data_IF_695731764670
#
_entry.id   IF_695731764670
#
_cell.length_a   1.000
_cell.length_b   1.000
_cell.length_c   1.000
_cell.angle_alpha   90.00
_cell.angle_beta   90.00
_cell.angle_gamma   90.00
#
_symmetry.space_group_name_H-M   'P 1'
#
loop_
_entity.id
_entity.type
_entity.pdbx_description
1 polymer ?
#
# COMPACT_ATOMS: atom_id res chain seq x y z
N UNK A 1 -12.36 -6.83 -0.49
CA UNK A 1 -11.56 -6.25 -0.44
C UNK A 1 -10.38 -4.84 -0.61
N UNK A 2 -9.78 -5.11 -1.88
CA UNK A 2 -8.80 -3.71 -2.47
C UNK A 2 -10.13 -2.61 -3.13
N UNK A 3 -11.11 -3.21 -3.83
CA UNK A 3 -12.14 -1.94 -4.23
C UNK A 3 -12.54 -1.24 -2.87
N UNK A 4 -12.89 -1.49 -1.68
CA UNK A 4 -13.91 -0.94 -0.62
C UNK A 4 -12.49 -0.53 0.02
N UNK A 5 -11.47 -0.94 -0.19
CA UNK A 5 -9.86 0.26 0.68
C UNK A 5 -10.28 1.24 -0.54
N UNK A 6 -9.95 1.36 -2.18
CA UNK A 6 -9.78 2.23 -2.61
C UNK A 6 -11.29 3.57 -2.31
N UNK A 7 -12.61 2.79 -2.35
CA UNK A 7 -13.56 3.37 -1.83
C UNK A 7 -13.25 4.26 -1.00
N UNK A 8 -12.97 3.61 0.04
CA UNK A 8 -12.40 4.46 1.33
C UNK A 8 -11.45 5.41 1.57
N UNK A 9 -10.76 4.99 0.81
CA UNK A 9 -9.39 6.29 0.75
C UNK A 9 -9.85 7.19 -0.15
N UNK A 10 -10.88 7.15 -1.19
CA UNK A 10 -11.52 7.87 -1.69
C UNK A 10 -12.72 8.96 -1.35
N UNK A 11 -13.51 8.08 -0.07
CA UNK A 11 -14.02 8.94 1.27
C UNK A 11 -13.42 10.03 1.49
N UNK A 12 -12.34 9.61 1.95
CA UNK A 12 -11.39 10.56 3.02
C UNK A 12 -11.01 11.63 2.19
N UNK A 13 -10.41 11.86 0.77
CA UNK A 13 -10.67 12.71 -0.08
C UNK A 13 -11.95 13.74 -0.46
N UNK A 14 -13.19 13.06 -0.28
CA UNK A 14 -14.15 14.04 -0.65
C UNK A 14 -14.46 14.62 0.54
N UNK A 15 -14.70 13.64 2.07
CA UNK A 15 -14.78 14.31 3.59
C UNK A 15 -14.28 14.68 4.04
N UNK A 16 -13.03 14.56 4.28
CA UNK A 16 -11.93 15.61 4.42
C UNK A 16 -11.05 16.39 4.09
N UNK A 17 -10.57 16.41 2.89
CA UNK A 17 -9.97 17.21 2.33
C UNK A 17 -10.75 18.38 1.34
N UNK A 18 -12.14 17.95 1.03
CA UNK A 18 -13.04 18.98 0.40
C UNK A 18 -12.95 18.66 -1.47
N UNK A 19 -11.81 17.36 -1.79
CA UNK A 19 -11.05 17.17 -3.04
C UNK A 19 -12.31 16.52 -3.64
N UNK A 20 -11.98 16.26 -4.74
CA UNK A 20 -12.56 15.07 -6.22
C UNK A 20 -11.34 14.53 -6.69
N UNK A 21 -12.10 13.55 -7.22
CA UNK A 21 -11.29 12.57 -8.84
C UNK A 21 -10.29 13.90 -9.64
N UNK A 22 -9.72 13.50 -10.26
CA UNK A 22 -8.73 14.45 -11.11
C UNK A 22 -8.16 15.33 -10.51
N UNK A 23 -7.83 14.98 -9.43
CA UNK A 23 -7.00 15.79 -8.26
C UNK A 23 -5.75 14.95 -7.60
N UNK A 24 -4.36 15.30 -6.95
CA UNK A 24 -3.47 14.78 -6.35
C UNK A 24 -4.01 15.14 -4.90
N UNK A 25 -3.64 13.80 -4.30
CA UNK A 25 -3.00 13.51 -2.56
C UNK A 25 -1.63 13.45 -2.35
N UNK A 26 -1.33 14.00 -1.66
CA UNK A 26 0.22 14.15 -1.18
C UNK A 26 0.68 14.75 0.14
N UNK A 27 1.51 14.14 0.64
CA UNK A 27 1.87 14.71 1.76
C UNK A 27 3.21 15.19 1.83
N UNK A 28 3.32 16.49 2.42
CA UNK A 28 4.35 17.64 2.47
C UNK A 28 5.54 17.01 3.02
N UNK A 29 4.89 16.17 4.15
CA UNK A 29 5.96 15.74 5.24
C UNK A 29 5.93 14.32 5.28
N UNK A 30 6.96 13.43 6.29
CA UNK A 30 7.04 12.26 5.98
C UNK A 30 5.67 11.63 6.92
N UNK A 31 5.13 10.22 6.92
CA UNK A 31 4.45 10.02 7.28
C UNK A 31 3.87 10.09 8.79
N UNK A 32 2.91 10.46 9.44
CA UNK A 32 2.88 9.71 10.36
C UNK A 32 1.62 9.19 11.08
N UNK A 33 1.56 8.69 12.29
CA UNK A 33 0.48 7.88 13.05
C UNK A 33 -1.11 8.42 12.48
N UNK A 34 -1.11 9.28 11.99
CA UNK A 34 -2.49 9.76 11.01
C UNK A 34 -2.92 9.49 9.77
N UNK A 35 -1.63 9.30 8.76
CA UNK A 35 -2.10 8.13 7.82
C UNK A 35 -1.93 6.62 8.34
N UNK A 36 -3.66 6.64 8.38
CA UNK A 36 -4.05 4.88 8.59
C UNK A 36 -4.63 4.49 7.49
N UNK A 37 -3.75 4.31 6.30
CA UNK A 37 -3.62 3.22 5.67
C UNK A 37 -3.10 2.04 5.66
N UNK A 38 -3.12 0.79 4.73
CA UNK A 38 -3.05 -0.22 5.44
C UNK A 38 -0.99 -0.19 5.12
N UNK A 39 0.00 -0.97 5.83
CA UNK A 39 1.06 -1.20 5.94
C UNK A 39 2.07 0.20 5.07
N UNK A 40 1.60 1.48 5.28
CA UNK A 40 2.53 2.62 4.95
C UNK A 40 3.74 2.98 5.10
N UNK A 41 4.78 3.06 4.12
CA UNK A 41 6.00 3.60 4.32
C UNK A 41 6.46 4.72 5.25
N UNK A 42 6.93 5.18 6.42
CA UNK A 42 7.12 5.96 6.93
C UNK A 42 8.42 7.09 6.29
N UNK A 43 9.03 6.50 5.33
CA UNK A 43 10.46 7.08 4.99
C UNK A 43 10.59 7.44 3.67
N UNK A 44 9.24 8.00 2.52
CA UNK A 44 8.99 8.36 1.51
C UNK A 44 8.10 9.19 1.52
N UNK A 45 7.93 10.29 0.72
CA UNK A 45 6.96 11.17 0.32
C UNK A 45 6.01 10.61 -0.62
N UNK A 46 4.37 10.50 0.07
CA UNK A 46 3.53 9.63 -1.13
C UNK A 46 3.04 10.69 -1.71
N UNK A 47 2.47 10.66 -2.87
CA UNK A 47 1.41 10.89 -4.05
C UNK A 47 0.67 10.24 -3.98
N UNK A 48 -0.75 10.34 -4.76
CA UNK A 48 -2.03 9.50 -4.82
C UNK A 48 -2.79 10.39 -5.74
N UNK A 49 -2.57 10.45 -7.26
CA UNK A 49 -3.36 10.65 -8.09
C UNK A 49 -4.81 9.77 -8.04
N UNK A 50 -5.77 10.17 -7.69
CA UNK A 50 -7.13 10.10 -8.27
C UNK A 50 -7.53 10.15 -9.72
N UNK A 51 -7.81 9.60 -10.18
CA UNK A 51 -8.88 9.69 -11.68
C UNK A 51 -10.07 9.21 -11.82
N UNK A 52 -10.41 9.54 -12.47
CA UNK A 52 -11.91 9.17 -13.10
C UNK A 52 -12.04 9.69 -14.75
N UNK A 53 -12.65 8.62 -15.21
CA UNK A 53 -12.45 9.30 -16.93
C UNK A 53 -13.40 8.52 -17.52
N UNK A 54 -14.48 9.06 -16.81
CA UNK A 54 -16.22 8.63 -17.10
C UNK A 54 -16.99 9.70 -17.39
N UNK A 55 -16.79 11.03 -17.27
CA UNK A 55 -17.14 12.51 -18.08
C UNK A 55 -15.91 12.73 -18.24
N UNK A 56 -14.32 12.92 -17.90
CA UNK A 56 -13.70 13.49 -18.66
C UNK A 56 -12.84 13.03 -19.78
N UNK A 57 -13.43 11.77 -20.04
CA UNK A 57 -12.59 11.02 -20.99
C UNK A 57 -11.47 10.73 -20.37
N UNK A 58 -10.28 10.23 -21.33
CA UNK A 58 -9.05 10.00 -21.07
C UNK A 58 -8.19 10.73 -20.29
N UNK A 59 -7.40 10.27 -19.28
CA UNK A 59 -6.58 11.07 -18.39
C UNK A 59 -5.16 11.24 -18.55
N UNK A 60 -4.03 12.31 -18.63
CA UNK A 60 -2.96 12.29 -19.01
C UNK A 60 -2.34 12.28 -17.44
N UNK A 61 -1.22 11.39 -16.54
CA UNK A 61 -0.69 11.61 -15.88
C UNK A 61 0.54 12.12 -16.17
N UNK A 62 1.03 13.38 -16.34
CA UNK A 62 2.44 12.88 -16.58
C UNK A 62 3.13 13.14 -15.60
N UNK A 63 4.53 11.91 -15.66
CA UNK A 63 5.50 12.11 -14.82
C UNK A 63 6.65 12.51 -14.89
N UNK A 64 7.41 13.49 -14.06
CA UNK A 64 8.72 13.83 -14.26
C UNK A 64 9.72 12.64 -14.66
N UNK A 65 10.66 13.38 -15.18
CA UNK A 65 12.27 12.36 -15.74
C UNK A 65 13.18 12.58 -14.42
N UNK A 66 13.80 11.22 -13.70
CA UNK A 66 14.58 11.17 -12.26
C UNK A 66 15.64 11.82 -13.04
N UNK A 67 15.80 12.77 -13.10
CA UNK A 67 17.05 14.23 -13.24
C UNK A 67 17.23 14.49 -11.63
N UNK A 68 16.18 15.08 -11.08
CA UNK A 68 16.25 16.05 -9.87
C UNK A 68 16.16 15.41 -8.19
N UNK A 69 15.17 13.90 -8.78
CA UNK A 69 14.66 12.73 -7.95
C UNK A 69 13.75 11.52 -8.25
N UNK A 70 13.26 10.47 -7.65
CA UNK A 70 12.77 9.70 -8.21
C UNK A 70 11.52 9.33 -7.52
N UNK A 71 10.48 9.10 -8.55
CA UNK A 71 8.81 8.77 -8.51
C UNK A 71 9.16 7.21 -9.12
N UNK A 72 8.54 6.61 -7.68
CA UNK A 72 8.47 5.21 -8.07
C UNK A 72 7.04 4.82 -7.86
N UNK A 73 6.27 3.95 -8.38
CA UNK A 73 4.85 3.82 -8.07
C UNK A 73 4.00 3.04 -9.51
N UNK A 74 2.82 2.94 -8.76
CA UNK A 74 2.21 1.99 -9.45
C UNK A 74 1.05 2.61 -9.91
N UNK A 75 0.19 2.55 -11.01
CA UNK A 75 -1.20 2.95 -11.36
C UNK A 75 -2.16 1.90 -11.42
N UNK A 76 -2.92 1.88 -10.99
CA UNK A 76 -4.23 1.08 -10.07
C UNK A 76 -5.80 1.30 -10.71
N UNK A 77 -6.25 0.04 -11.39
CA UNK A 77 -7.85 0.26 -11.51
C UNK A 77 -8.64 0.60 -10.26
N UNK A 78 -9.77 0.54 -10.06
CA UNK A 78 -10.61 0.35 -8.98
C UNK A 78 -10.74 -0.08 -7.94
N UNK A 79 -10.45 -1.86 -8.64
CA UNK A 79 -9.70 -2.77 -7.49
C UNK A 79 -8.47 -3.43 -7.56
N UNK A 80 -8.26 -2.08 -7.55
CA UNK A 80 -6.13 -1.75 -6.72
C UNK A 80 -5.22 -2.89 -8.01
N UNK A 81 -6.01 -3.49 -9.03
CA UNK A 81 -4.83 -4.83 -9.97
C UNK A 81 -3.78 -3.33 -10.49
N UNK A 82 -2.78 -3.47 -10.90
CA UNK A 82 -1.75 -2.72 -11.25
C UNK A 82 -1.78 -3.30 -12.90
N UNK A 83 -1.64 -1.50 -13.32
CA UNK A 83 -2.30 -1.52 -14.88
C UNK A 83 -0.86 -1.11 -15.65
N UNK A 84 -0.10 -0.17 -14.63
CA UNK A 84 1.19 -0.25 -15.26
C UNK A 84 1.92 0.48 -14.10
N UNK A 85 3.65 -0.01 -14.21
CA UNK A 85 4.63 0.80 -13.04
C UNK A 85 4.84 1.82 -13.96
N UNK A 86 5.35 3.16 -12.69
CA UNK A 86 6.11 4.02 -13.36
C UNK A 86 7.33 4.10 -12.48
N UNK A 87 7.95 5.30 -13.36
CA UNK A 87 9.70 5.42 -12.87
C UNK A 87 10.87 4.18 -13.36
N UNK A 88 12.15 4.19 -12.56
CA UNK A 88 13.10 2.86 -12.97
C UNK A 88 12.35 1.97 -13.20
N UNK A 89 11.81 1.40 -12.18
CA UNK A 89 11.34 -0.46 -12.24
C UNK A 89 9.70 -0.46 -13.88
N UNK A 90 9.62 1.03 -13.69
CA UNK A 90 8.46 0.60 -14.95
C UNK A 90 8.75 0.60 -16.40
N UNK A 91 8.05 1.40 -16.80
CA UNK A 91 7.94 1.42 -18.35
C UNK A 91 8.96 2.41 -18.92
N UNK A 92 8.39 3.75 -18.46
CA UNK A 92 9.42 4.74 -18.53
C UNK A 92 10.96 4.31 -18.20
N UNK A 93 11.45 3.92 -17.70
CA UNK A 93 12.89 2.89 -17.30
C UNK A 93 12.98 4.53 -16.54
N UNK A 94 12.44 5.39 -15.91
CA UNK A 94 13.06 6.47 -15.24
C UNK A 94 13.01 7.72 -15.81
N UNK A 95 12.68 7.68 -17.75
CA UNK A 95 13.18 9.01 -18.33
C UNK A 95 11.69 10.12 -18.28
N UNK A 96 10.42 9.26 -17.32
CA UNK A 96 9.28 10.16 -17.27
C UNK A 96 8.28 10.26 -18.73
N UNK A 97 7.25 10.48 -18.69
CA UNK A 97 6.65 10.75 -19.81
C UNK A 97 5.63 10.89 -19.55
N UNK A 98 4.04 10.71 -20.72
CA UNK A 98 2.77 10.95 -20.79
C UNK A 98 1.81 9.51 -20.62
N UNK A 99 1.10 9.37 -19.46
CA UNK A 99 0.83 8.21 -19.66
C UNK A 99 -0.95 8.73 -19.85
N UNK A 100 -1.05 7.51 -20.41
CA UNK A 100 -2.77 7.88 -21.01
C UNK A 100 -2.94 6.89 -20.61
N UNK A 101 -4.00 7.39 -19.53
CA UNK A 101 -5.28 6.33 -18.75
C UNK A 101 -6.44 6.48 -19.88
N UNK A 102 -6.87 5.19 -20.61
CA UNK A 102 -7.88 5.21 -21.49
C UNK A 102 -9.32 4.69 -20.97
N UNK A 103 -10.46 5.38 -20.57
CA UNK A 103 -11.24 4.48 -20.53
C UNK A 103 -12.08 2.66 -20.86
N UNK A 104 -12.81 2.56 -19.88
CA UNK A 104 -13.24 1.10 -20.37
C UNK A 104 -14.68 1.41 -21.81
N UNK A 105 -14.12 0.28 -22.45
CA UNK A 105 -14.66 0.13 -24.06
C UNK A 105 -14.15 1.65 -25.31
N UNK A 106 -13.25 2.40 -24.58
CA UNK A 106 -12.47 3.26 -25.37
C UNK A 106 -12.12 2.57 -26.45
N UNK A 107 -11.89 2.45 -27.98
CA UNK A 107 -11.28 2.73 -28.95
C UNK A 107 -10.17 3.68 -29.31
N UNK A 108 -8.90 3.90 -28.92
CA UNK A 108 -8.23 4.78 -29.06
C UNK A 108 -7.87 4.38 -30.65
N UNK A 109 -8.30 5.12 -31.84
CA UNK A 109 -7.80 5.07 -32.61
C UNK A 109 -6.89 6.30 -33.11
N UNK A 110 -6.52 7.10 -32.00
CA UNK A 110 -5.84 8.30 -32.23
C UNK A 110 -5.02 8.34 -30.70
N UNK A 111 -4.43 7.40 -30.18
CA UNK A 111 -3.09 7.77 -29.15
C UNK A 111 -2.34 8.75 -29.56
N UNK A 112 -2.28 10.03 -28.66
CA UNK A 112 -1.54 10.95 -29.20
C UNK A 112 -0.09 10.52 -29.10
N UNK A 113 0.93 11.07 -30.07
CA UNK A 113 2.24 10.45 -30.47
C UNK A 113 2.94 10.89 -28.81
N UNK A 114 3.44 10.04 -28.72
CA UNK A 114 4.63 9.98 -27.37
C UNK A 114 3.92 9.79 -26.21
N UNK A 115 2.78 8.97 -26.37
CA UNK A 115 1.92 9.41 -24.95
C UNK A 115 2.42 6.98 -24.79
N UNK A 116 2.15 7.07 -23.19
CA UNK A 116 2.34 5.58 -23.01
C UNK A 116 0.71 4.89 -22.67
N UNK A 117 -0.19 4.55 -23.33
CA UNK A 117 -1.43 4.42 -23.39
C UNK A 117 -1.28 3.27 -22.37
N UNK A 118 -2.19 3.45 -21.37
CA UNK A 118 -3.10 2.63 -20.21
C UNK A 118 -4.53 2.35 -20.56
N UNK A 119 -4.60 1.27 -20.87
CA UNK A 119 -5.95 0.38 -20.67
C UNK A 119 -6.48 0.36 -19.91
N UNK A 120 -7.73 0.94 -19.25
CA UNK A 120 -8.13 1.33 -17.53
C UNK A 120 -9.46 0.26 -17.63
N UNK A 121 -10.05 -1.04 -17.29
CA UNK A 121 -11.25 -1.47 -17.20
C UNK A 121 -12.17 -1.18 -16.35
N UNK A 122 -11.53 0.12 -15.74
CA UNK A 122 -12.83 1.11 -15.02
C UNK A 122 -12.93 2.64 -14.77
N UNK A 123 -13.69 3.25 -14.72
CA UNK A 123 -13.43 4.52 -14.96
C UNK A 123 -12.91 5.29 -13.76
N UNK A 124 -12.67 5.09 -12.73
CA UNK A 124 -12.09 5.52 -11.38
C UNK A 124 -11.27 4.40 -11.31
N UNK A 125 -9.94 5.27 -10.94
CA UNK A 125 -8.22 4.30 -10.37
C UNK A 125 -8.20 5.42 -9.78
N UNK A 126 -6.22 4.53 -9.29
CA UNK A 126 -5.41 5.52 -8.49
C UNK A 126 -3.65 5.77 -8.88
N UNK A 127 -3.28 5.98 -8.94
CA UNK A 127 -1.68 5.62 -8.66
C UNK A 127 -1.22 5.79 -7.24
N UNK A 128 -0.61 4.85 -7.07
CA UNK A 128 0.41 4.86 -5.62
C UNK A 128 2.10 5.48 -5.87
N UNK A 129 2.37 6.39 -5.35
CA UNK A 129 3.84 7.04 -6.08
C UNK A 129 4.20 7.35 -4.94
N UNK A 130 5.54 7.27 -4.98
CA UNK A 130 6.72 7.36 -3.90
C UNK A 130 8.20 8.36 -4.57
N UNK A 131 8.05 9.57 -3.95
CA UNK A 131 9.53 10.28 -4.26
C UNK A 131 10.53 9.68 -3.07
N UNK A 132 10.86 9.26 -3.55
CA UNK A 132 12.07 8.44 -2.97
C UNK A 132 13.34 9.79 -2.45
N UNK A 133 13.68 9.30 -0.82
CA UNK A 133 14.72 10.69 -0.45
C UNK A 133 15.92 10.19 -0.17
N UNK A 134 16.64 10.90 -0.85
CA UNK A 134 18.65 10.88 0.03
C UNK A 134 18.57 10.91 1.13
N UNK A 135 17.92 11.30 2.36
CA UNK A 135 18.05 11.68 3.36
C UNK A 135 17.05 11.49 4.06
N UNK A 136 16.70 11.46 5.41
CA UNK A 136 15.10 12.26 6.17
C UNK A 136 15.74 13.50 6.78
N UNK A 137 16.83 14.22 5.86
CA UNK A 137 16.40 15.85 6.79
C UNK A 137 15.68 16.61 5.99
N UNK A 138 15.15 17.97 6.61
CA UNK A 138 14.29 18.92 6.10
C UNK A 138 14.51 18.66 4.99
N UNK A 139 15.84 19.30 4.40
CA UNK A 139 16.30 19.55 3.14
C UNK A 139 15.59 18.43 1.94
N UNK A 140 15.94 17.33 2.27
CA UNK A 140 15.83 16.57 1.24
C UNK A 140 14.00 16.00 1.16
N UNK A 141 13.79 16.51 2.28
CA UNK A 141 12.41 16.37 2.11
C UNK A 141 11.45 17.22 1.15
N UNK A 142 11.73 18.29 1.91
CA UNK A 142 11.53 19.86 0.54
C UNK A 142 11.81 19.61 -0.99
N UNK A 143 13.40 18.89 -1.24
CA UNK A 143 13.28 18.62 -2.63
C UNK A 143 12.64 17.47 -2.68
N UNK A 144 12.31 16.13 -2.26
CA UNK A 144 11.40 15.32 -2.66
C UNK A 144 9.97 16.02 -3.04
N UNK A 145 9.58 16.79 -1.98
CA UNK A 145 7.98 17.37 -2.39
C UNK A 145 8.40 18.43 -3.28
N UNK A 146 9.25 18.95 -3.90
CA UNK A 146 9.01 20.19 -5.15
C UNK A 146 9.06 19.50 -5.94
N UNK A 147 9.83 18.41 -6.16
CA UNK A 147 10.49 17.45 -7.25
C UNK A 147 8.50 16.52 -7.49
N UNK A 148 8.08 15.93 -6.54
CA UNK A 148 7.09 14.61 -6.94
C UNK A 148 6.07 15.89 -7.73
N UNK A 149 5.53 17.61 -7.04
CA UNK A 149 4.69 18.42 -7.43
C UNK A 149 5.32 18.75 -8.40
N UNK A 150 6.20 18.07 -9.71
CA UNK A 150 6.62 18.14 -11.01
C UNK A 150 5.24 17.67 -11.59
N UNK A 151 4.91 16.43 -11.40
CA UNK A 151 3.89 15.63 -12.00
C UNK A 151 2.64 16.31 -12.26
N UNK A 152 1.33 16.19 -13.44
CA UNK A 152 0.42 16.40 -13.89
C UNK A 152 -0.38 15.72 -13.96
N UNK A 153 -1.69 15.98 -13.88
CA UNK A 153 -3.31 15.34 -13.80
C UNK A 153 -4.03 15.95 -14.52
N UNK A 154 -4.58 16.06 -15.69
CA UNK A 154 -5.53 16.33 -16.63
C UNK A 154 -5.96 15.74 -17.83
N UNK A 155 -7.48 15.87 -17.93
CA UNK A 155 -8.19 15.60 -19.07
C UNK A 155 -7.38 15.74 -20.22
N UNK A 156 -7.16 15.06 -21.08
CA UNK A 156 -7.02 14.48 -22.53
C UNK A 156 -6.98 15.67 -23.95
N UNK A 157 -8.36 16.09 -23.30
CA UNK A 157 -8.87 17.39 -24.26
C UNK A 157 -8.21 18.80 -23.60
N UNK A 158 -7.82 18.56 -22.44
CA UNK A 158 -7.02 19.72 -22.42
C UNK A 158 -5.87 19.65 -22.59
N UNK A 159 -5.07 18.90 -23.68
CA UNK A 159 -3.55 18.81 -23.62
C UNK A 159 -3.49 19.92 -24.46
N UNK A 160 -3.61 20.85 -25.21
CA UNK A 160 -2.98 21.62 -25.65
C UNK A 160 -2.85 23.15 -24.58
N UNK A 161 -3.22 23.05 -23.77
CA UNK A 161 -3.32 24.02 -22.67
C UNK A 161 -3.29 23.73 -21.27
N UNK A 162 -3.12 22.22 -21.02
CA UNK A 162 -3.52 21.62 -19.46
C UNK A 162 -3.42 23.04 -18.53
N UNK A 163 -4.87 22.46 -17.99
CA UNK A 163 -4.69 23.42 -16.51
C UNK A 163 -3.83 23.23 -15.30
N UNK A 164 -3.89 24.07 -14.34
CA UNK A 164 -2.71 23.57 -12.85
C UNK A 164 -3.04 22.58 -12.36
N UNK A 165 -2.54 21.42 -12.00
CA UNK A 165 -2.69 20.49 -11.25
C UNK A 165 -3.07 21.26 -9.74
N UNK A 166 -4.45 20.24 -9.13
CA UNK A 166 -4.70 20.31 -7.92
C UNK A 166 -3.66 19.46 -7.11
N UNK A 167 -3.43 19.68 -6.18
CA UNK A 167 -2.42 19.20 -4.63
C UNK A 167 -3.38 19.08 -3.98
N UNK A 168 -3.56 18.17 -2.95
CA UNK A 168 -4.08 18.51 -1.46
C UNK A 168 -3.19 17.79 -0.77
N UNK A 169 -3.11 18.63 0.65
CA UNK A 169 -2.11 17.93 1.16
C UNK A 169 -2.64 17.48 2.36
N UNK A 170 -2.59 15.93 2.57
CA UNK A 170 -3.22 15.50 3.70
C UNK A 170 -2.46 15.24 5.30
N UNK A 171 -0.95 16.10 4.80
CA UNK A 171 -0.19 15.89 5.87
C UNK A 171 -0.54 15.81 7.54
N UNK A 172 -1.85 16.79 7.84
CA UNK A 172 -1.92 16.99 9.02
C UNK A 172 -3.57 16.89 9.09
N UNK A 173 -4.22 15.80 8.37
CA UNK A 173 -5.41 15.16 8.47
C UNK A 173 -5.15 13.68 8.46
N UNK A 174 -5.99 13.55 9.43
CA UNK A 174 -6.38 11.80 10.05
C UNK A 174 -7.06 10.78 9.03
N UNK A 175 -5.94 10.65 7.72
CA UNK A 175 -6.62 9.74 6.80
C UNK A 175 -6.74 8.07 6.70
N UNK A 176 -7.93 7.97 7.11
CA UNK A 176 -7.79 6.56 7.71
C UNK A 176 -8.89 5.59 6.83
N UNK A 177 -8.10 4.42 6.19
CA UNK A 177 -9.06 4.01 5.16
C UNK A 177 -8.95 2.50 5.81
N UNK A 178 -9.05 2.15 7.16
CA UNK A 178 -8.92 0.76 8.03
C UNK A 178 -10.35 0.06 7.13
N UNK A 179 -10.21 -0.87 7.17
CA UNK A 179 -11.33 -1.98 6.18
C UNK A 179 -12.06 -1.90 7.38
N UNK A 180 -13.27 -1.39 7.27
CA UNK A 180 -14.14 -1.74 8.89
C UNK A 180 -15.23 -3.04 8.58
N UNK A 181 -15.31 -3.97 9.52
CA UNK A 181 -15.57 -5.41 9.74
C UNK A 181 -16.57 -5.66 9.67
N UNK A 182 -18.04 -4.62 9.51
CA UNK A 182 -19.15 -4.76 9.47
C UNK A 182 -19.77 -4.36 8.21
N UNK A 183 -21.06 -4.16 8.43
CA UNK A 183 -22.39 -3.60 7.28
C UNK A 183 -21.55 -2.35 6.55
N UNK A 184 -20.80 -1.50 7.15
CA UNK A 184 -19.78 -0.52 6.14
C UNK A 184 -19.30 -0.96 5.16
N UNK A 185 -18.94 -2.17 5.03
CA UNK A 185 -18.46 -2.62 3.82
C UNK A 185 -19.29 -3.21 2.92
N UNK A 186 -19.96 -3.52 3.01
CA UNK A 186 -21.39 -3.38 2.31
C UNK A 186 -21.43 -2.96 1.84
N UNK A 187 -21.99 -1.37 2.70
CA UNK A 187 -22.50 0.02 1.58
C UNK A 187 -21.49 0.46 1.14
N UNK A 188 -19.85 0.36 1.16
CA UNK A 188 -18.84 0.62 0.31
C UNK A 188 -19.01 -0.54 -0.89
N UNK A 189 -19.50 -1.27 -0.92
CA UNK A 189 -19.52 -2.50 -1.77
C UNK A 189 -20.65 -1.81 -2.57
N UNK A 190 -21.61 -1.92 -1.96
CA UNK A 190 -22.94 -1.22 -2.78
C UNK A 190 -22.37 0.21 -3.91
N UNK A 191 -21.63 0.99 -3.65
CA UNK A 191 -21.37 2.45 -4.02
C UNK A 191 -20.54 1.69 -5.16
N UNK A 192 -19.77 0.60 -5.28
CA UNK A 192 -18.43 0.08 -6.24
C UNK A 192 -19.68 -0.96 -7.17
N UNK A 193 -20.75 -1.15 -6.72
CA UNK A 193 -21.59 -1.97 -7.78
C UNK A 193 -22.52 -0.84 -8.80
N UNK A 194 -22.51 0.38 -8.18
CA UNK A 194 -23.69 1.27 -8.82
C UNK A 194 -22.43 2.44 -9.31
N UNK A 195 -21.11 2.19 -9.15
CA UNK A 195 -19.96 3.58 -10.46
C UNK A 195 -19.61 2.33 -11.03
N UNK A 196 -18.96 1.82 -11.11
CA UNK A 196 -18.16 1.12 -11.91
C UNK A 196 -19.16 -0.55 -12.88
N UNK A 197 -17.85 -0.23 -14.19
CA UNK A 197 -18.54 -1.66 -15.14
C UNK A 197 -17.95 -3.29 -14.09
N UNK A 198 -19.48 -3.82 -14.43
CA UNK A 198 -18.58 -5.05 -14.15
C UNK A 198 -17.77 -5.52 -15.32
N UNK A 199 -16.60 -6.11 -14.31
CA UNK A 199 -15.43 -6.48 -15.18
C UNK A 199 -15.92 -8.27 -15.12
N UNK A 200 -16.07 -9.00 -16.49
CA UNK A 200 -15.91 -10.11 -16.61
C UNK A 200 -15.43 -11.07 -15.79
N UNK A 201 -14.37 -11.29 -15.92
CA UNK A 201 -13.58 -11.67 -14.52
C UNK A 201 -14.53 -11.81 -12.98
N UNK A 202 -14.55 -10.59 -13.29
CA UNK A 202 -15.73 -10.21 -11.29
C UNK A 202 -17.45 -10.67 -11.38
N UNK A 203 -17.84 -10.96 -12.71
CA UNK A 203 -19.26 -11.21 -12.94
C UNK A 203 -19.63 -12.15 -11.77
N UNK A 204 -19.47 -13.55 -11.39
CA UNK A 204 -19.34 -14.11 -10.42
C UNK A 204 -19.61 -14.07 -9.67
N UNK A 205 -19.27 -13.32 -8.84
CA UNK A 205 -18.88 -12.68 -7.59
C UNK A 205 -19.99 -11.36 -7.16
N UNK A 206 -19.99 -10.47 -8.46
CA UNK A 206 -20.48 -9.62 -7.96
C UNK A 206 -22.20 -9.65 -8.06
N UNK A 207 -22.78 -10.26 -9.70
CA UNK A 207 -24.32 -11.08 -9.38
C UNK A 207 -25.43 -11.54 -8.52
N UNK A 208 -24.48 -12.13 -7.68
CA UNK A 208 -24.99 -12.99 -6.32
C UNK A 208 -25.18 -11.68 -5.21
N UNK A 209 -24.46 -10.97 -4.97
CA UNK A 209 -24.60 -9.56 -4.30
C UNK A 209 -26.07 -9.18 -4.28
N UNK A 210 -26.97 -9.20 -5.14
CA UNK A 210 -28.63 -9.27 -5.29
C UNK A 210 -29.26 -9.93 -4.19
N UNK A 211 -28.46 -11.73 -3.81
CA UNK A 211 -29.03 -12.10 -2.53
C UNK A 211 -29.26 -11.33 -1.14
N UNK A 212 -28.24 -10.30 -1.22
CA UNK A 212 -27.88 -9.68 -0.12
C UNK A 212 -28.60 -8.39 -0.37
N UNK A 213 -29.59 -7.51 -1.10
CA UNK A 213 -29.48 -6.33 -1.65
C UNK A 213 -28.81 -5.67 -2.04
N UNK A 214 -27.59 -6.06 -2.60
CA UNK A 214 -26.76 -5.24 -3.41
C UNK A 214 -26.83 -4.74 -4.66
N UNK A 215 -27.74 -4.34 -5.33
CA UNK A 215 -27.94 -4.60 -7.18
C UNK A 215 -27.71 -3.52 -7.71
N UNK A 216 -27.72 -2.70 -8.99
CA UNK A 216 -27.39 -2.09 -9.89
C UNK A 216 -28.62 -1.66 -10.18
N UNK A 217 -29.00 0.12 -9.60
CA UNK A 217 -30.07 1.04 -9.36
C UNK A 217 -30.70 0.75 -8.92
N UNK A 218 -30.78 -0.21 -7.77
CA UNK A 218 -31.34 -0.51 -6.52
C UNK A 218 -30.59 0.24 -5.04
N UNK A 219 -31.12 0.93 -4.02
CA UNK A 219 -30.83 1.26 -2.87
C UNK A 219 -30.19 0.02 -1.90
N UNK A 220 -28.89 0.41 -1.58
CA UNK A 220 -28.53 -0.94 -0.46
C UNK A 220 -29.44 -0.51 0.48
N UNK A 221 -30.66 -0.97 1.00
CA UNK A 221 -30.96 -0.84 2.76
C UNK A 221 -31.64 -2.62 3.43
N UNK A 222 -30.79 -2.86 3.92
CA UNK A 222 -30.89 -4.32 4.36
C UNK A 222 -31.32 -4.24 5.78
N UNK A 223 -32.61 -5.28 6.05
CA UNK A 223 -33.36 -4.79 7.16
C UNK A 223 -33.09 -5.30 8.59
N UNK A 224 -33.22 -5.99 9.82
CA UNK A 224 -32.27 -5.73 10.81
C UNK A 224 -31.72 -6.81 11.13
N UNK A 225 -32.36 -7.98 10.10
CA UNK A 225 -31.88 -9.63 10.06
C UNK A 225 -30.42 -9.54 9.72
N UNK A 226 -31.05 -8.72 8.20
CA UNK A 226 -30.03 -9.27 7.28
C UNK A 226 -28.31 -8.17 7.47
N UNK A 227 -28.78 -7.11 8.40
CA UNK A 227 -27.67 -6.21 9.16
C UNK A 227 -26.90 -6.92 9.42
N UNK A 228 -27.51 -7.51 10.68
CA UNK A 228 -27.06 -8.50 11.39
C UNK A 228 -26.31 -10.08 10.84
N UNK A 229 -26.58 -10.58 10.19
CA UNK A 229 -25.77 -11.82 9.51
C UNK A 229 -25.13 -11.42 8.85
N UNK A 230 -24.97 -10.23 8.03
CA UNK A 230 -23.78 -9.45 7.12
C UNK A 230 -22.38 -9.10 8.07
N UNK A 231 -22.94 -8.42 9.48
CA UNK A 231 -21.84 -8.38 10.26
C UNK A 231 -21.38 -9.56 10.82
N UNK A 232 -22.21 -10.66 11.44
CA UNK A 232 -21.14 -11.58 11.44
C UNK A 232 -20.22 -12.37 10.42
N UNK A 233 -21.07 -12.47 9.37
CA UNK A 233 -20.20 -12.70 8.44
C UNK A 233 -18.88 -11.63 7.69
N UNK A 234 -18.94 -10.78 8.39
CA UNK A 234 -17.15 -9.87 8.00
C UNK A 234 -16.50 -10.60 9.27
N UNK A 235 -17.20 -10.74 10.68
CA UNK A 235 -16.09 -10.99 11.42
C UNK A 235 -15.87 -12.77 11.12
N UNK A 236 -16.57 -13.36 10.98
CA UNK A 236 -16.21 -14.38 10.55
C UNK A 236 -14.79 -14.52 9.21
N UNK A 237 -15.53 -13.59 8.21
CA UNK A 237 -14.25 -13.39 7.26
C UNK A 237 -13.00 -12.95 7.74
N UNK A 238 -12.96 -12.20 8.80
CA UNK A 238 -11.39 -11.39 8.93
C UNK A 238 -11.18 -12.85 10.00
N UNK A 239 -11.67 -14.00 10.52
CA UNK A 239 -11.29 -14.85 11.62
C UNK A 239 -10.45 -15.51 10.20
N UNK A 240 -11.07 -16.01 8.89
CA UNK A 240 -10.37 -16.94 8.09
C UNK A 240 -9.24 -16.04 7.73
N UNK A 241 -9.18 -14.93 7.24
CA UNK A 241 -8.11 -14.65 6.75
C UNK A 241 -6.64 -14.12 8.05
N UNK A 242 -7.34 -14.03 9.15
CA UNK A 242 -6.38 -13.97 10.22
C UNK A 242 -5.80 -15.67 10.53
N UNK A 243 -6.07 -16.66 10.06
CA UNK A 243 -6.25 -17.86 10.29
C UNK A 243 -4.77 -18.10 9.42
N UNK A 244 -4.93 -17.46 7.99
CA UNK A 244 -4.41 -17.66 6.80
C UNK A 244 -3.16 -17.46 6.98
N UNK A 245 -2.69 -15.98 7.84
CA UNK A 245 -1.74 -15.55 8.08
C UNK A 245 -0.22 -16.61 8.79
N UNK A 246 -1.33 -17.33 9.32
CA UNK A 246 -0.76 -18.56 9.88
C UNK A 246 0.22 -19.92 9.33
N UNK A 247 -0.26 -19.71 8.23
CA UNK A 247 -0.47 -20.72 7.03
C UNK A 247 1.18 -20.69 6.03
N UNK A 248 1.47 -19.02 6.34
CA UNK A 248 2.58 -18.47 4.90
C UNK A 248 4.11 -19.08 6.02
N UNK A 249 4.58 -19.83 4.78
CA UNK A 249 5.92 -20.36 5.28
C UNK A 249 6.84 -19.56 5.70
N UNK A 250 7.88 -19.76 6.62
CA UNK A 250 8.81 -18.76 6.65
C UNK A 250 9.83 -18.61 5.61
N UNK A 251 10.48 -17.43 5.31
CA UNK A 251 11.63 -16.98 4.71
C UNK A 251 12.77 -18.02 4.96
N UNK A 252 12.90 -17.72 6.10
CA UNK A 252 14.53 -18.21 6.35
C UNK A 252 14.00 -19.90 7.16
N UNK A 253 14.93 -20.86 6.97
CA UNK A 253 14.60 -22.16 7.52
C UNK A 253 14.71 -21.84 8.87
N UNK A 254 13.44 -22.24 9.67
CA UNK A 254 13.75 -22.30 11.16
C UNK A 254 13.06 -20.73 11.73
N UNK A 255 12.89 -20.21 11.03
CA UNK A 255 12.92 -18.64 11.45
C UNK A 255 11.35 -18.07 11.35
N UNK A 256 11.08 -16.71 11.88
CA UNK A 256 9.89 -16.14 11.89
C UNK A 256 9.39 -15.25 10.92
N UNK A 257 10.51 -14.80 10.13
CA UNK A 257 10.21 -13.77 8.98
C UNK A 257 9.23 -14.48 8.20
N UNK A 258 8.74 -13.68 7.40
CA UNK A 258 8.01 -14.83 6.31
C UNK A 258 8.10 -13.67 4.93
N UNK A 259 7.49 -13.85 3.71
CA UNK A 259 6.95 -12.60 2.47
C UNK A 259 5.99 -13.14 2.73
N UNK A 260 5.09 -11.73 2.95
CA UNK A 260 3.55 -11.35 3.17
C UNK A 260 3.20 -11.57 1.60
N UNK A 261 3.06 -12.36 1.00
CA UNK A 261 2.61 -13.00 -0.37
C UNK A 261 2.85 -15.06 -0.11
N UNK A 262 1.26 -15.40 -0.53
CA UNK A 262 1.70 -16.88 -0.97
C UNK A 262 2.21 -17.01 -2.72
N UNK A 263 2.95 -17.88 -2.97
CA UNK A 263 3.00 -18.71 -4.60
C UNK A 263 1.71 -18.02 -5.36
N UNK A 264 0.72 -18.75 -5.09
CA UNK A 264 -0.62 -18.73 -5.74
C UNK A 264 -0.88 -16.96 -6.00
N UNK A 265 -1.11 -16.37 -4.75
CA UNK A 265 -0.87 -14.62 -5.03
C UNK A 265 -0.18 -13.76 -5.81
N UNK A 266 1.49 -14.32 -5.62
CA UNK A 266 2.06 -14.02 -6.71
C UNK A 266 1.68 -13.97 -8.59
N UNK A 267 1.44 -15.68 -8.53
CA UNK A 267 0.96 -15.69 -9.81
C UNK A 267 0.10 -15.29 -10.19
N UNK A 268 -1.05 -15.34 -9.32
CA UNK A 268 -2.32 -14.50 -9.73
C UNK A 268 -2.06 -12.81 -9.83
N UNK A 269 -1.40 -12.01 -9.54
CA UNK A 269 -0.85 -10.95 -9.50
C UNK A 269 -0.75 -10.87 -11.15
N UNK A 270 0.35 -12.04 -11.46
CA UNK A 270 0.96 -11.75 -12.50
C UNK A 270 0.21 -11.67 -13.72
N UNK A 271 -0.77 -12.43 -13.67
CA UNK A 271 -1.71 -12.79 -14.64
C UNK A 271 -3.23 -11.77 -14.24
N UNK A 272 -3.24 -10.81 -13.69
CA UNK A 272 -4.19 -9.66 -13.38
C UNK A 272 -5.35 -10.15 -12.64
N UNK A 273 -5.19 -11.76 -11.82
CA UNK A 273 -6.56 -12.34 -11.32
C UNK A 273 -7.49 -13.07 -12.63
N UNK A 274 -6.55 -12.94 -13.86
CA UNK A 274 -7.49 -14.44 -14.94
C UNK A 274 -6.72 -15.50 -14.56
N UNK A 275 -7.80 -16.04 -14.33
CA UNK A 275 -7.31 -17.73 -14.10
C UNK A 275 -8.43 -18.46 -14.99
N UNK A 276 -8.07 -19.44 -15.94
CA UNK A 276 -9.00 -20.02 -17.02
C UNK A 276 -10.61 -20.89 -16.65
N UNK A 277 -9.94 -21.39 -15.28
CA UNK A 277 -10.72 -22.30 -14.51
C UNK A 277 -11.59 -22.38 -13.16
N UNK A 278 -10.50 -21.37 -12.76
CA UNK A 278 -10.74 -20.91 -11.34
C UNK A 278 -11.15 -19.17 -11.42
N UNK A 279 -11.62 -19.04 -9.66
CA UNK A 279 -11.85 -17.65 -9.38
C UNK A 279 -10.84 -17.34 -8.76
N UNK A 280 -9.81 -16.43 -8.49
CA UNK A 280 -8.85 -16.41 -7.07
C UNK A 280 -9.57 -15.59 -6.05
N UNK A 281 -10.58 -16.00 -5.42
CA UNK A 281 -11.00 -15.32 -4.28
C UNK A 281 -10.34 -14.87 -3.51
N UNK A 282 -9.34 -15.46 -2.83
CA UNK A 282 -8.90 -15.46 -1.90
C UNK A 282 -7.29 -14.99 -2.07
N UNK A 283 -7.23 -14.83 -2.93
CA UNK A 283 -5.99 -14.15 -3.57
C UNK A 283 -6.38 -12.68 -3.65
N UNK A 284 -7.39 -12.54 -3.85
CA UNK A 284 -7.84 -11.11 -4.20
C UNK A 284 -7.85 -10.71 -2.68
N UNK A 285 -8.45 -10.99 -1.50
CA UNK A 285 -8.33 -10.75 -0.18
C UNK A 285 -7.35 -10.61 0.61
N UNK A 286 -6.28 -11.60 -0.26
CA UNK A 286 -5.29 -11.39 0.78
C UNK A 286 -4.07 -10.37 -0.06
N UNK A 287 -4.65 -10.02 -1.41
CA UNK A 287 -3.57 -8.55 -1.89
C UNK A 287 -4.17 -7.55 -1.21
N UNK A 288 -5.05 -7.59 -0.40
CA UNK A 288 -4.98 -6.08 0.76
C UNK A 288 -4.37 -6.35 2.10
N UNK A 289 -4.78 -7.90 2.22
CA UNK A 289 -3.96 -7.69 3.78
C UNK A 289 -2.68 -7.75 4.07
N UNK A 290 -1.96 -8.46 2.26
CA UNK A 290 -0.46 -8.97 2.61
C UNK A 290 0.42 -7.70 1.73
N UNK A 291 -0.11 -7.18 0.64
CA UNK A 291 1.02 -6.60 -0.47
C UNK A 291 0.53 -5.51 -0.55
N UNK A 292 -0.97 -4.53 -0.05
CA UNK A 292 -1.62 -3.92 -0.16
C UNK A 292 -1.67 -3.13 -1.22
N UNK A 293 -1.19 -3.03 -2.41
CA UNK A 293 -1.61 -2.66 -3.91
C UNK A 293 -1.06 -3.76 -4.65
N UNK A 294 -1.51 -4.28 -5.96
CA UNK A 294 -0.73 -4.86 -7.32
C UNK A 294 0.54 -3.72 -7.39
N UNK A 295 1.68 -4.19 -7.65
CA UNK A 295 2.60 -3.92 -9.12
C UNK A 295 2.69 -4.54 -10.28
N UNK A 296 2.64 -4.28 -10.91
CA UNK A 296 2.93 -5.10 -12.63
C UNK A 296 4.31 -5.87 -12.48
N UNK A 297 5.38 -4.83 -11.65
CA UNK A 297 6.57 -5.63 -11.84
C UNK A 297 7.02 -6.04 -10.14
N UNK A 298 6.34 -7.50 -9.74
CA UNK A 298 6.65 -7.37 -8.27
C UNK A 298 8.26 -7.63 -8.26
N UNK A 299 8.78 -7.28 -7.24
CA UNK A 299 10.26 -7.53 -6.79
C UNK A 299 11.20 -7.18 -7.31
N UNK A 300 11.09 -5.80 -7.89
CA UNK A 300 12.58 -5.45 -8.54
C UNK A 300 13.51 -4.10 -8.28
N UNK A 301 12.14 -3.46 -7.34
CA UNK A 301 12.39 -1.86 -6.92
C UNK A 301 12.90 -2.18 -4.98
N UNK A 302 11.77 -2.97 -5.05
CA UNK A 302 11.87 -3.65 -3.06
C UNK A 302 11.45 -4.95 -2.82
N UNK A 303 11.55 -5.65 -1.62
CA UNK A 303 11.17 -6.61 -1.21
C UNK A 303 10.71 -6.77 1.01
N UNK A 304 10.21 -7.10 1.14
CA UNK A 304 9.39 -7.21 2.10
C UNK A 304 9.64 -8.45 2.83
N UNK A 305 9.94 -8.23 3.86
CA UNK A 305 9.95 -9.30 4.94
C UNK A 305 9.26 -9.01 6.21
N UNK A 306 7.47 -10.22 6.72
CA UNK A 306 7.59 -9.55 7.70
C UNK A 306 6.97 -10.83 9.00
N UNK A 307 7.19 -10.32 10.31
CA UNK A 307 7.22 -10.92 11.44
C UNK A 307 5.75 -10.61 12.25
N UNK A 308 4.83 -11.59 12.78
CA UNK A 308 4.00 -11.14 13.73
C UNK A 308 4.42 -12.41 14.71
N UNK A 309 5.47 -12.66 14.92
CA UNK A 309 5.84 -13.74 16.19
C UNK A 309 7.26 -13.33 16.55
N UNK A 310 7.48 -13.79 18.03
CA UNK A 310 8.47 -13.91 18.23
C UNK A 310 9.59 -15.09 17.97
N UNK A 311 11.06 -15.13 18.66
CA UNK A 311 11.96 -16.53 18.15
C UNK A 311 11.09 -17.73 18.86
N UNK A 312 10.41 -17.41 20.32
CA UNK A 312 9.55 -18.62 20.15
C UNK A 312 8.37 -18.84 19.94
N UNK A 313 8.22 -18.44 18.72
CA UNK A 313 6.66 -18.48 18.08
C UNK A 313 5.50 -17.54 18.84
N UNK A 314 5.78 -16.92 19.84
CA UNK A 314 4.33 -16.00 20.30
C UNK A 314 4.34 -15.15 19.85
N UNK A 315 3.11 -14.53 19.86
CA UNK A 315 2.85 -13.19 19.16
C UNK A 315 3.47 -11.68 19.75
N UNK A 316 3.55 -11.55 18.99
CA UNK A 316 4.20 -9.86 19.32
C UNK A 316 3.44 -9.12 20.16
N UNK A 317 3.37 -8.74 21.43
CA UNK A 317 2.11 -8.18 22.68
C UNK A 317 2.97 -6.70 22.51
N UNK A 318 2.04 -5.55 22.49
CA UNK A 318 2.91 -4.44 22.58
C UNK A 318 3.35 -3.92 23.90
N UNK A 319 2.74 -4.83 24.55
CA UNK A 319 2.81 -4.30 26.18
C UNK A 319 4.56 -5.08 26.68
N UNK A 320 5.24 -5.62 25.94
CA UNK A 320 6.09 -6.42 26.01
C UNK A 320 7.49 -5.60 25.38
N UNK A 321 9.07 -6.47 25.49
CA UNK A 321 9.97 -5.65 25.16
C UNK A 321 10.53 -6.37 24.07
N UNK A 322 10.98 -6.20 23.33
CA UNK A 322 11.98 -6.94 22.24
C UNK A 322 13.13 -6.41 21.53
N UNK A 323 13.72 -7.00 21.16
CA UNK A 323 15.06 -6.84 20.31
C UNK A 323 15.10 -7.48 18.34
N UNK A 324 15.26 -6.96 17.88
CA UNK A 324 15.59 -7.59 16.56
C UNK A 324 17.44 -7.02 15.97
N UNK A 325 18.08 -7.88 16.25
CA UNK A 325 18.99 -7.92 15.13
C UNK A 325 19.26 -7.73 13.72
N UNK A 326 19.96 -6.77 13.43
CA UNK A 326 20.32 -6.43 11.92
C UNK A 326 21.87 -6.50 11.24
N UNK A 327 21.89 -7.53 11.32
CA UNK A 327 23.63 -7.96 10.77
C UNK A 327 24.14 -6.67 9.95
N UNK A 328 25.52 -6.22 9.93
CA UNK A 328 26.20 -5.73 8.97
C UNK A 328 25.47 -6.26 7.71
N UNK A 329 25.90 -4.80 6.43
CA UNK A 329 25.97 -5.39 5.52
C UNK A 329 24.92 -5.56 4.87
N UNK A 330 23.50 -5.22 5.28
CA UNK A 330 22.47 -5.68 4.71
C UNK A 330 22.47 -5.54 3.39
N UNK A 331 21.58 -6.49 2.44
CA UNK A 331 21.77 -6.62 0.99
C UNK A 331 20.73 -5.92 0.16
N UNK A 332 20.89 -4.22 0.35
CA UNK A 332 20.29 -3.03 -0.26
C UNK A 332 21.06 -2.47 -1.13
N UNK A 333 21.06 -1.65 -2.64
CA UNK A 333 21.34 -0.72 -2.78
C UNK A 333 21.04 0.73 -2.29
N UNK A 334 20.00 1.08 -1.40
CA UNK A 334 19.41 2.35 -1.06
C UNK A 334 19.09 1.67 0.66
N UNK A 335 18.62 1.31 0.75
CA UNK A 335 18.23 1.62 2.33
C UNK A 335 17.34 0.01 2.60
N UNK A 336 17.67 -0.30 3.86
CA UNK A 336 16.66 -0.94 4.52
C UNK A 336 15.64 -0.59 5.62
N UNK A 337 14.42 -0.66 6.24
CA UNK A 337 13.79 -0.26 7.52
C UNK A 337 13.07 -1.39 7.72
N UNK A 338 12.35 -1.29 9.37
CA UNK A 338 11.50 -1.70 10.43
C UNK A 338 10.72 -0.83 10.61
N UNK A 339 9.34 -1.08 10.14
CA UNK A 339 8.06 -0.54 10.59
C UNK A 339 6.89 -1.14 11.36
N UNK A 340 6.75 -1.07 12.53
CA UNK A 340 5.47 -1.39 13.59
C UNK A 340 4.45 -0.78 12.94
N UNK A 341 3.14 -1.81 13.34
CA UNK A 341 2.32 -1.65 12.47
C UNK A 341 1.12 -2.42 13.74
N UNK A 342 -0.13 -2.05 13.96
CA UNK A 342 -1.63 -2.37 14.97
C UNK A 342 -1.57 -3.67 14.18
N UNK A 343 -1.64 -4.80 14.87
CA UNK A 343 -1.96 -5.86 13.77
C UNK A 343 -3.31 -6.55 13.52
N UNK A 344 -4.47 -5.98 14.10
CA UNK A 344 -5.80 -5.86 13.90
C UNK A 344 -5.91 -4.76 12.63
N UNK A 345 -5.51 -4.06 12.43
CA UNK A 345 -5.73 -2.70 11.30
C UNK A 345 -4.68 -2.82 10.04
N UNK A 346 -3.00 -3.74 10.50
CA UNK A 346 -2.23 -3.56 9.52
C UNK A 346 -1.95 -2.10 9.36
N UNK A 347 -2.06 -0.95 10.04
CA UNK A 347 -1.76 0.55 9.90
C UNK A 347 -1.16 1.11 10.91
N UNK A 348 0.05 2.21 10.66
CA UNK A 348 0.32 2.96 12.39
C UNK A 348 0.12 2.69 13.11
N UNK A 349 0.96 2.20 14.74
CA UNK A 349 0.30 2.34 15.80
C UNK A 349 0.00 4.05 16.20
N UNK A 350 -1.35 4.15 16.48
CA UNK A 350 -1.87 5.78 16.56
C UNK A 350 -1.24 5.96 17.99
N UNK A 351 -0.73 8.02 18.03
CA UNK A 351 -0.40 7.92 19.03
C UNK A 351 1.07 7.93 19.53
N UNK A 352 1.91 7.88 18.70
CA UNK A 352 3.23 6.82 18.91
C UNK A 352 4.58 8.21 18.21
N UNK A 353 5.66 8.65 19.15
CA UNK A 353 6.00 10.02 18.29
C UNK A 353 6.73 9.77 16.77
N UNK A 354 6.68 8.07 17.09
CA UNK A 354 7.56 7.47 15.30
C UNK A 354 7.37 5.74 15.01
N UNK A 355 6.87 5.58 13.78
CA UNK A 355 6.44 4.26 14.02
C UNK A 355 7.88 3.15 13.08
N UNK A 356 8.91 3.43 13.28
CA UNK A 356 10.21 2.51 12.17
C UNK A 356 11.04 3.12 12.68
N UNK A 357 12.39 2.93 12.10
CA UNK A 357 13.93 3.20 11.96
C UNK A 357 14.12 2.16 10.61
N UNK A 358 15.02 3.05 10.37
CA UNK A 358 15.76 3.17 9.11
C UNK A 358 17.43 3.14 9.22
N UNK A 359 17.97 2.70 8.02
CA UNK A 359 19.42 2.42 7.79
C UNK A 359 19.66 4.28 7.24
N UNK A 360 18.83 5.47 7.22
CA UNK A 360 18.38 6.79 7.24
C UNK A 360 18.53 7.27 8.20
N UNK A 361 18.29 6.92 9.37
CA UNK A 361 17.21 7.18 10.27
C UNK A 361 18.65 8.30 10.92
N UNK A 362 18.47 9.79 11.35
CA UNK A 362 19.47 10.50 12.12
C UNK A 362 19.90 9.96 13.33
N UNK A 363 20.79 9.55 14.16
CA UNK A 363 21.39 9.05 14.99
C UNK A 363 21.55 7.79 15.48
N UNK A 364 21.12 7.31 14.21
CA UNK A 364 20.82 5.62 14.40
C UNK A 364 22.29 5.09 14.83
N UNK A 365 21.91 3.99 16.20
CA UNK A 365 23.21 3.68 16.54
C UNK A 365 23.76 2.51 16.34
N UNK A 366 25.00 2.48 15.62
CA UNK A 366 25.45 0.91 14.93
C UNK A 366 26.74 0.47 16.11
N UNK A 367 27.13 -0.59 15.77
CA UNK A 367 27.79 -1.46 16.57
C UNK A 367 29.57 -1.07 16.12
N UNK A 368 30.32 -1.66 16.69
CA UNK A 368 31.50 -1.47 16.23
C UNK A 368 31.88 -2.53 15.48
N UNK A 369 30.92 -3.76 14.73
CA UNK A 369 31.35 -4.61 13.79
C UNK A 369 29.89 -3.97 12.52
N UNK A 370 29.25 -2.86 12.71
CA UNK A 370 28.00 -2.22 11.66
C UNK A 370 27.41 -2.97 11.41
N UNK A 371 26.92 -3.78 12.58
CA UNK A 371 25.68 -3.95 13.09
C UNK A 371 24.42 -3.30 14.32
N UNK A 372 22.92 -3.27 14.07
CA UNK A 372 22.39 -2.50 14.21
C UNK A 372 21.36 -3.34 15.65
N UNK A 373 21.38 -3.08 16.53
CA UNK A 373 19.67 -3.67 17.81
C UNK A 373 18.79 -2.49 16.87
N UNK A 374 17.79 -2.99 16.95
CA UNK A 374 16.33 -2.38 17.19
C UNK A 374 15.30 -2.82 18.17
N UNK A 375 14.91 -1.85 19.06
CA UNK A 375 13.99 -2.64 20.39
C UNK A 375 12.67 -2.02 19.88
N UNK A 376 12.02 -2.85 20.06
CA UNK A 376 10.36 -2.69 20.04
C UNK A 376 9.93 -2.85 21.22
N UNK A 377 9.01 -2.28 22.28
CA UNK A 377 8.16 -2.15 23.17
C UNK A 377 7.52 -0.51 23.64
N UNK A 378 6.50 -0.53 24.87
CA UNK A 378 5.80 0.54 25.46
C UNK A 378 6.95 1.57 25.67
N UNK A 379 8.35 1.33 25.92
CA UNK A 379 9.26 2.31 26.63
C UNK A 379 10.65 1.81 26.00
N UNK A 380 11.65 2.95 25.85
CA UNK A 380 12.83 3.13 25.54
C UNK A 380 13.66 1.86 26.33
N UNK A 381 14.63 1.24 25.54
CA UNK A 381 15.54 0.44 26.80
C UNK A 381 16.77 1.32 27.40
N UNK A 382 16.70 2.39 26.62
CA UNK A 382 17.81 3.74 27.26
C UNK A 382 17.79 5.00 26.41
N UNK A 383 18.44 6.07 26.59
CA UNK A 383 18.07 7.47 26.07
C UNK A 383 18.22 7.54 24.47
N UNK A 384 19.60 6.66 24.00
CA UNK A 384 19.78 6.35 22.64
C UNK A 384 19.97 5.36 21.94
N UNK A 385 19.02 4.40 22.45
CA UNK A 385 18.45 3.69 21.76
C UNK A 385 17.74 3.68 20.72
N UNK A 386 17.75 2.57 19.66
CA UNK A 386 17.57 2.86 18.50
C UNK A 386 15.74 1.72 18.65
N UNK A 387 15.20 2.65 19.08
CA UNK A 387 13.90 2.01 19.79
C UNK A 387 12.71 2.44 18.89
N UNK A 388 11.68 1.74 18.55
CA UNK A 388 10.29 2.07 18.36
C UNK A 388 9.21 1.59 19.51
N UNK A 389 8.09 2.80 19.59
CA UNK A 389 7.42 2.04 20.61
C UNK A 389 6.07 1.79 20.00
N UNK A 390 5.87 0.71 20.98
CA UNK A 390 4.24 0.22 21.00
C UNK A 390 3.23 0.26 21.50
N UNK A 391 1.69 -0.21 20.90
CA UNK A 391 0.96 0.11 21.98
C UNK A 391 1.11 -0.79 23.21
N UNK A 392 0.15 -0.14 24.33
CA UNK A 392 0.35 -1.36 25.53
C UNK A 392 -1.12 -2.02 25.48
N UNK A 393 -1.58 -1.96 24.61
CA UNK A 393 -3.05 -2.39 24.31
C UNK A 393 -2.72 -3.18 22.87
N UNK A 394 -3.18 -4.54 22.78
CA UNK A 394 -2.95 -4.96 21.53
C UNK A 394 -1.92 -5.76 20.92
N UNK A 395 -1.78 -6.50 19.69
CA UNK A 395 -0.50 -6.88 19.10
C UNK A 395 0.14 -6.16 18.19
N UNK A 396 0.82 -6.58 17.59
CA UNK A 396 1.74 -5.61 16.41
C UNK A 396 2.52 -6.83 15.60
N UNK A 397 2.73 -6.14 14.65
CA UNK A 397 3.31 -6.65 13.43
C UNK A 397 4.75 -5.59 13.16
N UNK A 398 5.40 -6.64 12.67
CA UNK A 398 7.01 -5.39 11.71
C UNK A 398 6.74 -5.68 10.71
N UNK A 399 7.34 -4.61 9.84
CA UNK A 399 7.47 -5.05 8.32
C UNK A 399 8.99 -4.79 8.54
N UNK A 400 9.71 -5.57 7.59
CA UNK A 400 11.33 -5.21 7.41
C UNK A 400 11.26 -5.24 5.81
N UNK A 401 11.57 -3.80 5.57
CA UNK A 401 11.86 -3.70 3.88
C UNK A 401 13.16 -3.58 3.44
N UNK A 402 13.72 -4.20 2.24
CA UNK A 402 14.91 -3.97 1.42
C UNK A 402 14.85 -2.89 0.06
N UNK A 403 15.19 -1.99 -0.11
CA UNK A 403 14.64 -1.27 -1.18
C UNK A 403 15.85 -1.11 -1.96
N UNK A 404 16.12 -1.55 -2.86
CA UNK A 404 17.13 -2.30 -3.75
C UNK A 404 17.71 -3.60 -3.39
N UNK A 405 17.13 -4.42 -3.44
CA UNK A 405 17.02 -5.75 -2.78
C UNK A 405 18.20 -6.24 -3.10
N UNK A 406 19.27 -7.01 -2.60
CA UNK A 406 20.51 -7.59 -3.19
C UNK A 406 20.44 -9.39 -3.51
N UNK A 407 21.56 -9.74 -4.05
CA UNK A 407 21.45 -11.22 -4.47
C UNK A 407 21.63 -11.91 -2.87
N UNK A 408 22.19 -11.42 -2.23
CA UNK A 408 23.03 -11.86 -0.33
C UNK A 408 21.47 -12.25 0.09
N UNK A 409 20.17 -11.32 0.19
CA UNK A 409 19.19 -11.26 0.78
C UNK A 409 18.42 -13.15 0.19
N UNK A 410 18.16 -12.88 -1.07
CA UNK A 410 17.30 -14.01 -1.76
C UNK A 410 18.64 -15.83 -2.10
N UNK A 411 19.61 -15.50 -1.85
CA UNK A 411 20.24 -16.71 -1.72
C UNK A 411 20.28 -17.18 -0.57
N UNK A 412 19.89 -16.49 0.96
CA UNK A 412 19.88 -16.29 1.94
C UNK A 412 21.22 -16.48 2.79
N UNK A 413 22.20 -16.13 2.27
CA UNK A 413 23.68 -15.97 2.74
C UNK A 413 23.52 -14.68 3.75
N UNK A 414 22.79 -13.68 3.75
CA UNK A 414 22.58 -13.24 4.92
C UNK A 414 21.19 -13.20 5.32
N UNK A 415 21.44 -12.97 6.72
CA UNK A 415 20.11 -13.49 7.55
C UNK A 415 19.67 -12.55 8.11
N UNK A 416 18.08 -12.19 8.60
CA UNK A 416 17.93 -10.88 9.45
C UNK A 416 17.69 -11.74 10.80
N UNK A 417 18.14 -11.22 11.81
CA UNK A 417 17.41 -12.19 12.93
C UNK A 417 16.32 -12.08 13.21
N UNK A 418 15.30 -13.20 14.02
CA UNK A 418 14.58 -13.00 14.38
C UNK A 418 13.96 -12.32 15.31
N UNK A 419 12.66 -11.88 15.94
CA UNK A 419 12.32 -11.17 17.19
C UNK A 419 13.04 -11.53 18.36
N UNK A 420 13.53 -11.20 19.24
CA UNK A 420 13.78 -12.06 20.53
C UNK A 420 12.97 -11.25 21.79
N UNK A 421 12.31 -11.99 22.76
CA UNK A 421 11.45 -11.24 23.77
C UNK A 421 13.15 -10.81 24.69
N UNK A 422 12.79 -9.58 25.34
CA UNK A 422 13.67 -9.37 26.15
C UNK A 422 13.58 -9.46 27.69
N UNK A 423 14.19 -8.94 28.48
CA UNK A 423 13.47 -8.73 29.79
C UNK A 423 13.34 -7.56 30.03
N UNK A 424 11.63 -6.95 30.71
CA UNK A 424 11.52 -5.87 30.65
C UNK A 424 12.62 -4.55 31.80
#
# INVERSE_FOLDING_TARGET
MPAVNYELMYQEVVGKLGGRCNQIVYWSRLLDWKNQTLTPNPDVIYLMPFFDTKDAGPIVLEIPPADEGVLNGSVMNYWQAAIEDIGPGGVDRGQGGKYLIVPPRYEPDDIPPGCIAMSCDTFQGYALVRSVLKSLSDNDIAQAVAYAKRMKLYPLSDASNPPSTVFLDASDVLFDSTIPYDIRFFESLSRIVQAEPWLERDRAMIDPLKTIGIERGEPFDPDGRTRRVLNDAMLEAKAVLEERWATVPPFYEGGHWFFPASAELHESIGNDFKTRDSYPVDERGWLYTFIFFSAKHVGRAQYYLMATEDDDGRPLQGSASYRVHVPANAPVAQYWSLTVYNRDTHTFIRKVPWVGRSSQTPGLQTKDDGSVDIFFGPTAPGPESNWIPTDLEGDFEVLARFYGPQKALFDKTWRLGDIERTAP
#
